data_IF_481239407517
#
_entry.id   IF_481239407517
#
_cell.length_a   1.000
_cell.length_b   1.000
_cell.length_c   1.000
_cell.angle_alpha   90.00
_cell.angle_beta   90.00
_cell.angle_gamma   90.00
#
_symmetry.space_group_name_H-M   'P 1'
#
loop_
_entity.id
_entity.type
_entity.pdbx_description
1 polymer ?
#
# COMPACT_ATOMS: atom_id res chain seq x y z
N UNK A 1 -9.85 -5.40 13.31
CA UNK A 1 -8.29 -4.39 12.57
C UNK A 1 -7.49 -5.36 12.13
N UNK A 2 -7.20 -5.88 11.17
CA UNK A 2 -6.67 -6.95 10.29
C UNK A 2 -4.84 -6.56 10.19
N UNK A 3 -3.93 -5.48 11.03
CA UNK A 3 -2.80 -5.10 10.89
C UNK A 3 -2.50 -4.57 9.33
N UNK A 4 -3.28 -4.83 8.88
CA UNK A 4 -2.92 -4.26 7.16
C UNK A 4 -2.94 -3.39 6.89
N UNK A 5 -1.64 -2.18 6.10
CA UNK A 5 -1.57 -0.76 6.20
C UNK A 5 -1.69 -0.90 4.38
N UNK A 6 -2.18 0.02 3.80
CA UNK A 6 -1.44 0.56 2.50
C UNK A 6 -0.45 1.64 2.73
N UNK A 7 0.10 2.13 2.27
CA UNK A 7 1.63 3.18 2.22
C UNK A 7 2.13 3.91 1.63
N UNK A 8 2.69 4.74 1.40
CA UNK A 8 3.61 5.42 0.66
C UNK A 8 5.11 5.10 1.35
N UNK A 9 6.28 4.97 0.53
CA UNK A 9 7.36 4.85 1.11
C UNK A 9 8.43 5.56 0.00
N UNK A 10 9.33 6.46 0.65
CA UNK A 10 10.78 7.20 -0.07
C UNK A 10 11.58 5.83 -0.02
N UNK A 11 11.90 4.98 0.21
CA UNK A 11 12.73 3.90 -0.23
C UNK A 11 11.80 2.92 -1.49
N UNK A 12 12.11 3.71 -2.66
CA UNK A 12 11.40 2.70 -3.92
C UNK A 12 12.01 1.80 -4.25
N UNK A 13 13.28 1.58 -3.89
CA UNK A 13 14.42 0.39 -4.34
C UNK A 13 13.86 -0.80 -3.60
N UNK A 14 12.93 -0.79 -2.45
CA UNK A 14 12.26 -1.60 -1.31
C UNK A 14 11.55 -2.35 -1.92
N UNK A 15 11.04 -1.59 -3.13
CA UNK A 15 8.94 -1.97 -3.42
C UNK A 15 9.35 -3.24 -4.50
N UNK A 16 8.64 -3.84 -3.89
CA UNK A 16 8.66 -5.45 -4.32
C UNK A 16 9.49 -6.68 -4.03
N UNK A 17 10.02 -5.94 -3.16
CA UNK A 17 10.74 -7.59 -2.21
C UNK A 17 9.85 -7.60 -0.56
N UNK A 18 10.41 -8.45 0.05
CA UNK A 18 9.97 -9.25 1.29
C UNK A 18 10.36 -7.88 2.28
N UNK A 19 10.10 -6.83 2.42
CA UNK A 19 10.47 -6.06 3.22
C UNK A 19 9.38 -5.58 4.22
N UNK A 20 8.47 -5.90 3.88
CA UNK A 20 7.01 -5.56 5.55
C UNK A 20 6.79 -6.78 6.17
N UNK A 21 6.45 -6.81 6.88
CA UNK A 21 5.90 -7.48 7.81
C UNK A 21 4.62 -7.64 7.80
N UNK A 22 3.32 -6.99 6.20
CA UNK A 22 2.68 -7.81 6.42
C UNK A 22 1.74 -6.40 5.52
N UNK A 23 2.60 -5.20 5.65
CA UNK A 23 2.11 -4.11 5.30
C UNK A 23 2.35 -3.81 3.39
N UNK A 24 1.44 -3.11 2.84
CA UNK A 24 1.71 -2.80 0.97
C UNK A 24 1.93 -1.87 1.44
N UNK A 25 3.57 -1.49 0.38
CA UNK A 25 4.00 -0.40 0.11
C UNK A 25 3.70 -0.40 -1.50
N UNK A 26 3.87 0.83 -1.20
CA UNK A 26 3.69 1.79 -2.71
C UNK A 26 4.99 2.85 -2.82
N UNK A 27 5.15 3.47 -4.45
CA UNK A 27 5.42 4.16 -4.46
C UNK A 27 4.99 5.48 -3.61
N UNK A 28 5.13 6.88 -3.19
CA UNK A 28 4.74 7.80 -2.96
C UNK A 28 3.71 8.99 -4.22
N UNK A 29 4.08 8.92 -5.06
CA UNK A 29 3.40 9.49 -6.21
C UNK A 29 1.85 8.00 -6.35
N UNK A 30 2.63 7.00 -6.15
CA UNK A 30 1.30 5.78 -6.86
C UNK A 30 0.11 5.51 -5.69
N UNK A 31 0.71 6.20 -4.27
CA UNK A 31 -0.51 5.92 -3.34
C UNK A 31 -1.14 7.25 -3.12
N UNK A 32 -0.74 8.46 -3.43
CA UNK A 32 -1.39 9.72 -3.26
C UNK A 32 -2.65 9.32 -4.86
N UNK A 33 -1.85 9.02 -6.13
CA UNK A 33 -2.81 8.61 -7.08
C UNK A 33 -4.15 7.68 -6.48
N UNK A 34 -3.69 6.65 -5.92
CA UNK A 34 -4.63 5.94 -5.78
C UNK A 34 -5.49 6.10 -4.35
N UNK A 35 -5.31 7.30 -3.48
CA UNK A 35 -6.20 7.80 -2.35
C UNK A 35 -7.10 8.68 -3.49
N UNK A 36 -6.78 9.68 -4.23
CA UNK A 36 -7.65 10.34 -4.69
C UNK A 36 -8.82 9.86 -5.85
N UNK A 37 -8.65 8.17 -6.14
CA UNK A 37 -9.51 7.21 -7.24
C UNK A 37 -10.47 6.84 -5.44
N UNK A 38 -10.41 6.39 -4.46
CA UNK A 38 -10.64 5.14 -3.74
C UNK A 38 -11.42 5.80 -3.00
N UNK A 39 -13.31 5.46 -3.27
CA UNK A 39 -13.30 6.09 -2.19
C UNK A 39 -13.64 5.12 -1.10
N UNK A 40 -13.83 6.64 0.17
CA UNK A 40 -13.35 5.71 1.38
C UNK A 40 -14.57 4.48 2.01
N UNK A 41 -13.97 3.11 2.45
CA UNK A 41 -14.55 2.05 2.95
C UNK A 41 -14.83 1.01 1.49
N UNK A 42 -14.07 1.30 0.68
CA UNK A 42 -13.41 0.20 -0.83
C UNK A 42 -13.12 -1.02 0.00
N UNK A 43 -13.54 -1.88 -0.44
CA UNK A 43 -13.04 -3.37 -0.04
C UNK A 43 -11.60 -3.82 -0.64
N UNK A 44 -10.61 -4.07 0.35
CA UNK A 44 -9.57 -4.77 -0.05
C UNK A 44 -9.57 -5.78 -0.16
N UNK A 45 -9.12 -6.60 -0.66
CA UNK A 45 -8.81 -8.48 -1.33
C UNK A 45 -7.34 -8.29 -0.81
N UNK A 46 -6.28 -9.31 -0.35
CA UNK A 46 -5.35 -9.86 -0.35
C UNK A 46 -5.25 -11.04 -0.50
N UNK A 47 -4.72 -11.76 -2.15
CA UNK A 47 -4.47 -12.01 -2.26
C UNK A 47 -2.79 -13.34 -2.38
N UNK A 48 -2.60 -13.94 -1.45
CA UNK A 48 -1.04 -14.22 -1.01
C UNK A 48 -0.63 -15.49 -1.83
#
# INVERSE_FOLDING_TARGET
DTLYRLHGSPEWNSIGKAVSSGCVRLMNQDIIDLYERVPNKARVVVWQ
#
